data_IF_357161626631
#
_entry.id   IF_357161626631
#
_cell.length_a   1.000
_cell.length_b   1.000
_cell.length_c   1.000
_cell.angle_alpha   90.00
_cell.angle_beta   90.00
_cell.angle_gamma   90.00
#
_symmetry.space_group_name_H-M   'P 1'
#
loop_
_entity.id
_entity.type
_entity.pdbx_description
1 polymer ?
#
# COMPACT_ATOMS: atom_id res chain seq x y z
N UNK A 1 -18.32 8.92 -29.38
CA UNK A 1 -17.51 9.23 -28.50
C UNK A 1 -17.69 8.60 -27.13
N UNK A 2 -18.36 7.90 -26.37
CA UNK A 2 -18.70 6.96 -25.71
C UNK A 2 -18.09 5.42 -25.70
N UNK A 3 -18.13 4.90 -26.83
CA UNK A 3 -17.63 3.68 -27.07
C UNK A 3 -16.20 3.42 -27.34
N UNK A 4 -15.84 4.77 -27.27
CA UNK A 4 -13.78 4.83 -27.34
C UNK A 4 -13.54 4.70 -25.90
N UNK A 5 -14.33 5.49 -24.89
CA UNK A 5 -13.74 5.96 -23.90
C UNK A 5 -14.50 4.67 -22.58
N UNK A 6 -15.44 4.12 -23.23
CA UNK A 6 -15.41 2.72 -22.43
C UNK A 6 -14.67 1.44 -22.47
N UNK A 7 -14.01 1.70 -24.02
CA UNK A 7 -13.37 0.66 -24.30
C UNK A 7 -11.86 0.92 -22.85
N UNK A 8 -11.66 2.36 -23.10
CA UNK A 8 -10.49 2.44 -22.56
C UNK A 8 -10.01 2.38 -20.90
N UNK A 9 -12.13 2.29 -20.57
CA UNK A 9 -11.86 2.28 -19.25
C UNK A 9 -11.96 0.35 -18.89
N UNK A 10 -12.74 -0.14 -19.83
CA UNK A 10 -12.68 -1.34 -19.89
C UNK A 10 -10.97 -2.06 -19.58
N UNK A 11 -10.25 -1.64 -20.61
CA UNK A 11 -8.50 -1.46 -20.33
C UNK A 11 -7.50 -1.53 -19.79
N UNK A 12 -8.01 -0.08 -18.55
CA UNK A 12 -7.49 0.32 -17.78
C UNK A 12 -7.70 -0.77 -16.05
N UNK A 13 -9.70 -1.16 -16.81
CA UNK A 13 -9.55 -1.93 -15.40
C UNK A 13 -8.87 -3.38 -15.59
N UNK A 14 -8.77 -4.14 -16.56
CA UNK A 14 -8.52 -5.11 -16.55
C UNK A 14 -6.61 -5.29 -16.44
N UNK A 15 -5.84 -4.24 -16.79
CA UNK A 15 -4.73 -4.08 -15.90
C UNK A 15 -4.82 -4.08 -14.76
N UNK A 16 -5.67 -2.96 -13.90
CA UNK A 16 -5.78 -3.34 -12.67
C UNK A 16 -6.08 -4.67 -11.97
N UNK A 17 -7.05 -5.19 -12.58
CA UNK A 17 -7.40 -6.61 -12.43
C UNK A 17 -6.03 -8.04 -12.09
N UNK A 18 -5.32 -7.63 -13.24
CA UNK A 18 -4.13 -8.27 -13.55
C UNK A 18 -2.87 -7.81 -12.37
N UNK A 19 -2.61 -6.54 -12.33
CA UNK A 19 -1.56 -6.29 -11.03
C UNK A 19 -2.12 -6.34 -9.87
N UNK A 20 -3.29 -6.69 -9.77
CA UNK A 20 -3.62 -6.67 -7.90
C UNK A 20 -3.46 -8.72 -8.13
N UNK A 21 -3.93 -9.67 -9.22
CA UNK A 21 -4.13 -10.81 -9.02
C UNK A 21 -2.18 -10.92 -8.97
N UNK A 22 -1.15 -10.23 -9.93
CA UNK A 22 0.41 -10.15 -9.58
C UNK A 22 0.56 -10.41 -7.97
N UNK A 23 0.71 -9.33 -7.86
CA UNK A 23 0.69 -8.64 -6.17
C UNK A 23 0.09 -9.95 -5.25
N UNK A 24 -0.84 -10.47 -5.21
CA UNK A 24 -1.80 -11.50 -4.51
C UNK A 24 -0.58 -12.37 -5.02
N UNK A 25 -0.38 -13.18 -5.69
CA UNK A 25 0.39 -14.18 -6.18
C UNK A 25 1.80 -14.32 -5.56
N UNK A 26 2.55 -12.99 -5.76
CA UNK A 26 3.86 -12.44 -5.50
C UNK A 26 3.66 -12.56 -3.69
N UNK A 27 2.59 -11.67 -2.98
CA UNK A 27 2.54 -12.42 -1.24
C UNK A 27 2.61 -13.82 -1.07
N UNK A 28 1.92 -14.34 -1.41
CA UNK A 28 1.71 -15.69 -1.84
C UNK A 28 2.83 -16.86 -1.45
N UNK A 29 3.70 -16.48 -3.25
CA UNK A 29 5.19 -17.22 -3.01
C UNK A 29 6.64 -16.49 -2.25
N UNK A 30 6.59 -15.03 -2.21
CA UNK A 30 7.68 -14.63 -1.06
C UNK A 30 7.43 -14.31 -0.11
N UNK A 31 8.28 -14.41 0.94
CA UNK A 31 8.63 -13.78 1.96
C UNK A 31 8.24 -12.47 2.23
N UNK A 32 7.99 -12.13 3.21
CA UNK A 32 7.94 -10.11 3.43
C UNK A 32 9.57 -10.11 3.08
N UNK A 33 10.30 -10.61 3.96
CA UNK A 33 11.67 -10.06 3.70
C UNK A 33 12.38 -10.19 2.28
N UNK A 34 11.83 -11.15 1.28
CA UNK A 34 12.18 -11.16 0.20
C UNK A 34 11.62 -10.21 -0.60
N UNK A 35 10.20 -9.97 -0.49
CA UNK A 35 9.69 -8.28 -1.38
C UNK A 35 10.37 -7.03 -0.86
N UNK A 36 10.94 -6.80 0.69
CA UNK A 36 11.56 -5.72 1.44
C UNK A 36 12.95 -5.92 0.00
N UNK A 37 13.97 -6.91 0.20
CA UNK A 37 14.49 -6.82 -0.84
C UNK A 37 14.53 -6.06 -2.17
N UNK A 38 13.70 -6.24 -2.95
CA UNK A 38 13.49 -5.85 -4.08
C UNK A 38 11.95 -4.80 -4.14
N UNK A 39 12.29 -3.98 -2.78
CA UNK A 39 11.20 -2.85 -2.69
C UNK A 39 9.98 -2.96 -3.10
N UNK A 40 9.22 -3.94 -2.57
CA UNK A 40 7.47 -4.00 -2.79
C UNK A 40 7.49 -4.07 -1.60
N UNK A 41 7.94 -3.95 -0.11
CA UNK A 41 7.46 -4.43 1.12
C UNK A 41 8.09 -3.31 2.19
N UNK A 42 7.49 -3.15 3.41
CA UNK A 42 8.28 -2.37 4.16
C UNK A 42 8.01 -3.07 5.36
N UNK A 43 9.15 -3.34 5.85
CA UNK A 43 8.80 -4.64 7.16
C UNK A 43 9.57 -3.99 8.67
N UNK A 44 9.00 -5.10 9.46
CA UNK A 44 9.44 -3.98 11.40
C UNK A 44 9.36 -2.21 11.34
N UNK A 45 8.16 -2.43 10.88
CA UNK A 45 7.89 -0.62 11.28
C UNK A 45 7.17 -0.86 12.38
N UNK A 46 7.07 0.65 12.78
CA UNK A 46 6.20 0.84 14.21
C UNK A 46 5.15 2.00 13.51
N UNK A 47 3.73 1.92 13.90
CA UNK A 47 2.76 2.80 13.99
C UNK A 47 2.87 4.54 14.82
N UNK A 48 2.76 5.35 14.68
CA UNK A 48 2.53 6.50 15.59
C UNK A 48 1.06 7.02 14.48
N UNK A 49 -0.24 7.31 15.20
CA UNK A 49 -0.99 7.85 15.00
C UNK A 49 -0.80 9.75 15.09
N UNK A 50 -0.82 10.55 13.54
CA UNK A 50 -0.44 11.50 14.12
C UNK A 50 -1.43 12.75 13.84
N UNK A 51 -2.96 12.20 13.30
CA UNK A 51 -3.99 12.83 13.41
C UNK A 51 -4.70 12.61 12.54
N UNK A 52 -5.88 13.55 12.33
CA UNK A 52 -6.79 13.32 11.08
C UNK A 52 -6.65 14.29 10.33
N UNK A 53 -6.94 13.83 9.12
CA UNK A 53 -6.81 14.76 7.93
C UNK A 53 -8.20 14.83 6.64
N UNK A 54 -9.08 15.91 6.76
CA UNK A 54 -9.85 15.39 5.65
C UNK A 54 -10.97 14.29 5.92
N UNK A 55 -11.05 13.87 7.18
CA UNK A 55 -11.80 12.63 7.26
C UNK A 55 -11.09 11.64 7.89
N UNK A 56 -9.94 11.54 7.40
CA UNK A 56 -8.59 10.09 7.06
C UNK A 56 -8.55 10.15 8.59
N UNK A 57 -7.46 9.36 9.08
CA UNK A 57 -7.04 8.83 10.53
C UNK A 57 -5.47 8.56 9.84
N UNK A 58 -4.46 9.44 9.71
CA UNK A 58 -3.01 9.47 9.75
C UNK A 58 -2.34 8.43 10.40
N UNK A 59 -1.44 7.62 10.20
CA UNK A 59 -0.93 6.95 10.92
C UNK A 59 0.58 7.25 10.41
N UNK A 60 1.41 7.27 10.87
CA UNK A 60 2.80 7.92 10.10
C UNK A 60 3.25 5.81 10.53
N UNK A 61 4.07 5.65 9.73
CA UNK A 61 4.78 4.02 10.20
C UNK A 61 6.34 4.47 9.76
N UNK A 62 7.31 3.74 10.78
CA UNK A 62 8.52 4.13 10.59
C UNK A 62 9.58 2.86 11.93
N UNK A 63 10.83 3.34 10.84
CA UNK A 63 12.12 2.60 11.56
C UNK A 63 13.43 2.88 11.55
N UNK A 64 14.33 2.36 12.13
CA UNK A 64 15.76 3.35 11.94
C UNK A 64 16.43 2.95 10.70
N UNK A 65 16.24 1.58 10.37
CA UNK A 65 16.87 1.10 9.11
C UNK A 65 15.88 2.17 8.13
N UNK A 66 16.66 2.80 6.64
CA UNK A 66 16.50 3.36 5.90
C UNK A 66 15.20 2.35 4.91
N UNK A 67 14.77 2.75 4.48
CA UNK A 67 13.06 2.47 3.58
C UNK A 67 13.74 2.58 1.84
N UNK A 68 14.23 1.54 1.68
CA UNK A 68 14.13 1.63 -0.02
C UNK A 68 13.46 0.94 -0.50
N UNK A 69 12.26 1.74 -1.54
CA UNK A 69 11.25 0.98 -1.83
C UNK A 69 10.48 1.66 -3.00
N UNK A 70 9.85 0.62 -4.11
CA UNK A 70 9.11 1.72 -5.61
C UNK A 70 7.77 2.05 -4.21
N UNK A 71 7.14 2.05 -3.40
CA UNK A 71 6.01 2.49 -3.04
C UNK A 71 6.29 3.87 -2.76
N UNK A 72 5.15 4.75 -3.30
CA UNK A 72 5.33 5.78 -3.68
C UNK A 72 3.94 6.77 -3.58
N UNK A 73 3.49 8.23 -3.61
CA UNK A 73 2.69 9.06 -2.79
C UNK A 73 1.51 8.40 -3.47
N UNK A 74 0.44 7.92 -3.36
CA UNK A 74 -0.83 7.81 -3.86
C UNK A 74 -1.09 6.21 -4.11
N UNK A 75 0.27 5.55 -3.78
CA UNK A 75 -0.60 4.28 -3.94
C UNK A 75 -1.26 3.72 -2.38
N UNK A 76 -1.60 2.95 -3.18
CA UNK A 76 -2.63 1.88 -2.21
C UNK A 76 -2.12 0.91 -1.62
N UNK A 77 -1.91 0.59 -0.71
CA UNK A 77 -1.33 -0.19 0.26
C UNK A 77 -1.74 -1.35 1.07
N UNK A 78 -1.66 -2.51 1.55
CA UNK A 78 -2.35 -3.07 2.54
C UNK A 78 -1.10 -3.47 3.94
N UNK A 79 -1.78 -3.28 4.43
CA UNK A 79 -1.26 -2.49 6.52
C UNK A 79 -1.38 -4.29 7.17
N UNK A 80 -0.33 -4.70 7.19
CA UNK A 80 -0.74 -6.29 8.49
C UNK A 80 0.47 -6.26 9.73
N UNK A 81 -0.02 -7.04 10.78
CA UNK A 81 0.70 -6.97 11.91
C UNK A 81 0.94 -8.49 11.27
N UNK A 82 1.10 -9.27 10.34
CA UNK A 82 1.40 -10.57 9.94
C UNK A 82 0.90 -11.01 9.13
N UNK A 83 0.26 -11.93 8.53
CA UNK A 83 0.12 -12.37 7.18
C UNK A 83 -0.48 -11.34 6.42
N UNK A 84 -0.20 -10.89 5.30
CA UNK A 84 -0.89 -9.85 4.26
C UNK A 84 -2.56 -10.54 3.99
N UNK A 85 -2.62 -11.09 3.33
CA UNK A 85 -3.63 -11.81 2.92
C UNK A 85 -4.72 -12.18 3.86
N UNK A 86 -4.79 -11.90 5.03
CA UNK A 86 -5.55 -11.87 6.27
C UNK A 86 -6.13 -10.65 7.04
N UNK A 87 -5.04 -9.59 6.01
CA UNK A 87 -5.54 -8.42 6.61
C UNK A 87 -6.64 -7.71 5.33
N UNK A 88 -7.20 -6.60 6.20
CA UNK A 88 -8.39 -6.07 5.21
C UNK A 88 -8.41 -4.85 5.71
N UNK A 89 -7.13 -4.43 6.13
CA UNK A 89 -6.45 -2.91 6.38
C UNK A 89 -5.93 -2.13 5.13
N UNK A 90 -6.53 -1.62 4.36
CA UNK A 90 -5.94 -0.94 3.24
C UNK A 90 -5.87 0.37 3.64
N UNK A 91 -4.60 1.32 3.55
CA UNK A 91 -4.35 2.77 3.26
C UNK A 91 -3.83 3.40 1.71
N UNK A 92 -3.63 4.75 1.85
CA UNK A 92 -2.97 5.16 0.69
C UNK A 92 -1.82 6.08 1.32
N UNK A 93 -0.46 6.51 0.38
CA UNK A 93 0.13 7.23 1.06
C UNK A 93 0.23 8.17 0.44
N UNK A 94 0.26 8.92 2.02
CA UNK A 94 0.30 10.24 1.95
C UNK A 94 1.96 10.96 2.10
N UNK A 95 2.89 10.62 2.60
CA UNK A 95 4.15 11.14 2.16
C UNK A 95 5.10 9.58 2.27
N UNK A 96 6.39 10.04 1.89
CA UNK A 96 7.39 9.21 2.32
C UNK A 96 8.35 10.05 2.41
N UNK A 97 9.18 9.62 3.69
CA UNK A 97 11.06 9.71 4.09
C UNK A 97 11.71 8.62 4.12
N UNK A 98 12.70 8.80 4.47
CA UNK A 98 14.25 8.13 4.18
C UNK A 98 13.82 7.32 5.29
N UNK A 99 13.20 7.07 6.20
CA UNK A 99 13.08 6.37 7.52
C UNK A 99 11.58 6.29 7.67
N UNK A 100 10.20 6.54 6.82
CA UNK A 100 8.60 6.61 7.17
C UNK A 100 8.13 7.15 6.72
N UNK A 101 6.80 6.01 6.47
CA UNK A 101 5.91 6.28 5.66
C UNK A 101 4.30 6.68 6.20
N UNK A 102 3.76 8.04 5.62
CA UNK A 102 2.26 8.42 5.99
C UNK A 102 1.15 7.43 5.45
N UNK A 103 0.54 7.08 6.08
CA UNK A 103 -0.79 6.42 5.35
C UNK A 103 -1.93 6.73 6.23
N UNK A 104 -2.87 7.15 5.15
CA UNK A 104 -4.18 7.71 5.13
C UNK A 104 -5.07 6.42 5.51
N UNK A 105 -5.69 6.38 6.28
CA UNK A 105 -6.90 4.80 6.14
C UNK A 105 -8.45 5.90 6.11
N UNK A 106 -9.19 4.87 5.40
CA UNK A 106 -10.26 5.81 4.84
C UNK A 106 -11.31 5.01 5.95
N UNK A 107 -11.34 3.62 6.51
CA UNK A 107 -12.11 3.47 7.29
C UNK A 107 -11.69 4.01 8.84
N UNK A 108 -12.78 4.04 9.59
CA UNK A 108 -12.02 4.32 10.60
C UNK A 108 -11.53 3.27 11.52
N UNK A 109 -10.46 3.40 11.79
CA UNK A 109 -9.08 2.66 12.19
C UNK A 109 -9.98 2.56 14.02
N UNK A 110 -10.05 1.41 14.18
CA UNK A 110 -10.51 1.06 15.79
C UNK A 110 -9.58 1.93 16.87
#
# INVERSE_FOLDING_TARGET
MNKYIENLIQLINYEREEEIKLMLNEIKKMSSFEREEIGRAINNVRGKKIGKELGFTIVQYGRSKYIDTEISVGDLVLVSTGNPLSSQLSATVTEKGSKYIKLAFNSKIP
#
